data_IF_823514603522
#
_entry.id   IF_823514603522
#
_cell.length_a   1.000
_cell.length_b   1.000
_cell.length_c   1.000
_cell.angle_alpha   90.00
_cell.angle_beta   90.00
_cell.angle_gamma   90.00
#
_symmetry.space_group_name_H-M   'P 1'
#
loop_
_entity.id
_entity.type
_entity.pdbx_description
1 polymer ?
#
# COMPACT_ATOMS: atom_id res chain seq x y z
N UNK A 1 -14.42 -36.41 -40.22
CA UNK A 1 -15.61 -35.38 -39.65
C UNK A 1 -15.14 -35.27 -37.94
N UNK A 2 -15.16 -35.92 -37.69
CA UNK A 2 -14.34 -35.82 -36.08
C UNK A 2 -13.44 -35.01 -36.04
N UNK A 3 -12.15 -34.91 -36.79
CA UNK A 3 -10.84 -34.72 -36.62
C UNK A 3 -10.83 -33.21 -37.15
N UNK A 4 -11.89 -32.97 -38.57
CA UNK A 4 -12.31 -31.48 -38.47
C UNK A 4 -12.55 -30.10 -37.52
N UNK A 5 -13.45 -30.96 -36.74
CA UNK A 5 -14.55 -30.35 -35.76
C UNK A 5 -13.41 -29.86 -34.53
N UNK A 6 -12.45 -31.25 -34.11
CA UNK A 6 -11.34 -30.81 -33.08
C UNK A 6 -10.53 -29.71 -33.93
N UNK A 7 -9.99 -29.56 -34.78
CA UNK A 7 -8.88 -28.37 -35.62
C UNK A 7 -9.99 -27.29 -35.59
N UNK A 8 -11.07 -27.12 -35.94
CA UNK A 8 -12.26 -25.41 -35.78
C UNK A 8 -12.17 -25.16 -34.31
N UNK A 9 -12.64 -26.19 -33.73
CA UNK A 9 -12.72 -25.78 -31.77
C UNK A 9 -11.00 -25.31 -31.42
N UNK A 10 -10.45 -25.84 -32.07
CA UNK A 10 -8.89 -25.25 -31.38
C UNK A 10 -8.75 -24.04 -32.37
N UNK A 11 -8.60 -24.05 -33.64
CA UNK A 11 -8.88 -22.58 -34.09
C UNK A 11 -9.56 -21.25 -33.17
N UNK A 12 -11.14 -21.92 -33.14
CA UNK A 12 -11.72 -20.81 -32.39
C UNK A 12 -11.15 -20.64 -30.94
N UNK A 13 -10.75 -21.31 -30.44
CA UNK A 13 -10.00 -21.51 -28.71
C UNK A 13 -8.85 -20.28 -28.79
N UNK A 14 -7.89 -20.42 -30.11
CA UNK A 14 -6.80 -19.34 -30.14
C UNK A 14 -7.14 -18.44 -30.57
N UNK A 15 -8.88 -17.92 -31.08
CA UNK A 15 -8.97 -16.59 -31.75
C UNK A 15 -10.08 -15.89 -30.40
N UNK A 16 -10.59 -16.63 -29.11
CA UNK A 16 -10.07 -16.03 -27.79
C UNK A 16 -9.70 -15.47 -27.31
N UNK A 17 -8.35 -15.08 -28.10
CA UNK A 17 -7.15 -13.91 -27.31
C UNK A 17 -8.19 -12.71 -27.05
N UNK A 18 -8.65 -12.83 -25.50
CA UNK A 18 -9.20 -11.75 -24.99
C UNK A 18 -7.97 -10.62 -24.27
N UNK A 19 -7.93 -9.69 -26.01
CA UNK A 19 -7.51 -8.84 -25.55
C UNK A 19 -8.39 -7.53 -24.99
N UNK A 20 -8.55 -7.50 -23.60
CA UNK A 20 -9.51 -7.44 -22.53
C UNK A 20 -9.57 -5.70 -23.20
N UNK A 21 -10.33 -5.15 -23.87
CA UNK A 21 -10.71 -3.29 -23.91
C UNK A 21 -10.88 -3.06 -22.71
N UNK A 22 -10.76 -3.72 -21.37
CA UNK A 22 -11.36 -3.68 -20.04
C UNK A 22 -10.97 -2.03 -19.76
N UNK A 23 -9.88 -1.40 -19.99
CA UNK A 23 -9.58 0.35 -19.67
C UNK A 23 -9.10 1.15 -20.48
N UNK A 24 -10.21 0.79 -22.00
CA UNK A 24 -9.96 1.78 -23.04
C UNK A 24 -11.66 3.17 -22.77
N UNK A 25 -10.71 3.96 -22.78
CA UNK A 25 -11.17 5.36 -22.49
C UNK A 25 -10.93 6.05 -21.13
N UNK A 26 -10.20 5.20 -20.14
CA UNK A 26 -9.45 5.69 -18.72
C UNK A 26 -8.28 6.26 -18.98
N UNK A 27 -8.12 7.70 -18.78
CA UNK A 27 -6.84 8.06 -18.75
C UNK A 27 -5.85 7.70 -17.07
N UNK A 28 -5.10 6.44 -17.48
CA UNK A 28 -4.38 5.45 -16.17
C UNK A 28 -2.86 6.08 -16.32
N UNK A 29 -2.23 6.12 -15.57
CA UNK A 29 -0.67 6.33 -15.18
C UNK A 29 -0.18 4.93 -15.77
N UNK A 30 1.15 5.00 -16.72
CA UNK A 30 1.53 4.00 -17.38
C UNK A 30 2.10 2.67 -16.30
N UNK A 31 2.39 3.56 -15.18
CA UNK A 31 2.79 2.83 -14.20
C UNK A 31 2.24 1.41 -13.93
N UNK A 32 0.52 1.79 -13.88
CA UNK A 32 -0.19 1.05 -13.66
C UNK A 32 -0.87 -0.17 -14.75
N UNK A 33 -0.55 0.21 -15.94
CA UNK A 33 -0.64 -0.56 -17.38
C UNK A 33 0.21 -1.79 -17.07
N UNK A 34 1.78 -1.29 -16.92
CA UNK A 34 2.73 -2.19 -16.06
C UNK A 34 2.70 -3.05 -15.44
N UNK A 35 2.00 -3.19 -14.36
CA UNK A 35 2.01 -3.62 -13.11
C UNK A 35 0.67 -4.72 -13.25
N UNK A 36 -0.41 -4.71 -14.22
CA UNK A 36 -1.20 -5.68 -14.34
C UNK A 36 -0.50 -6.54 -14.97
N UNK A 37 0.44 -6.39 -16.16
CA UNK A 37 1.32 -7.92 -16.67
C UNK A 37 2.24 -8.42 -15.98
N UNK A 38 3.07 -7.31 -15.07
CA UNK A 38 4.38 -8.04 -14.15
C UNK A 38 4.71 -7.14 -12.63
N UNK A 39 4.50 -7.92 -12.03
CA UNK A 39 4.96 -7.68 -10.24
C UNK A 39 6.34 -6.60 -10.74
N UNK A 40 6.13 -5.75 -9.89
CA UNK A 40 7.37 -5.00 -10.14
C UNK A 40 8.58 -4.62 -9.04
N UNK A 41 9.78 -4.77 -8.62
CA UNK A 41 10.34 -5.14 -7.68
C UNK A 41 11.09 -3.24 -7.36
N UNK A 42 10.77 -3.10 -6.20
CA UNK A 42 10.84 -1.95 -5.68
C UNK A 42 12.09 -2.14 -4.26
N UNK A 43 13.31 -0.96 -4.48
CA UNK A 43 14.16 -1.11 -3.46
C UNK A 43 14.52 0.57 -3.24
N UNK A 44 14.32 0.45 -1.82
CA UNK A 44 14.30 1.86 -0.76
C UNK A 44 15.85 1.96 -0.15
N UNK A 45 16.93 2.66 -0.32
CA UNK A 45 18.21 2.98 0.51
C UNK A 45 18.20 4.07 0.63
N UNK A 46 18.59 4.20 2.22
CA UNK A 46 18.39 5.30 3.03
C UNK A 46 19.55 4.98 3.74
N UNK A 47 20.60 5.72 4.59
CA UNK A 47 21.39 6.12 5.88
C UNK A 47 20.68 5.10 6.82
N UNK A 48 21.79 4.71 7.49
CA UNK A 48 21.85 3.98 8.63
C UNK A 48 21.24 4.53 9.56
N UNK A 49 21.52 5.42 9.78
CA UNK A 49 20.56 6.23 11.29
C UNK A 49 19.08 5.83 10.98
N UNK A 50 19.14 6.48 9.60
CA UNK A 50 17.47 6.17 9.38
C UNK A 50 16.68 4.86 8.98
N UNK A 51 17.48 3.39 9.19
CA UNK A 51 17.17 2.35 8.82
C UNK A 51 16.64 2.19 10.18
N UNK A 52 17.89 2.81 11.68
CA UNK A 52 17.32 1.89 12.99
C UNK A 52 16.31 3.17 13.26
N UNK A 53 16.01 4.53 13.07
CA UNK A 53 14.93 5.29 13.39
C UNK A 53 13.58 4.72 12.80
N UNK A 54 13.53 4.05 11.98
CA UNK A 54 12.61 3.46 11.31
C UNK A 54 12.01 2.12 11.78
N UNK A 55 13.35 0.95 11.79
CA UNK A 55 13.13 -0.11 13.17
C UNK A 55 12.77 0.62 14.55
N UNK A 56 13.18 1.52 15.07
CA UNK A 56 12.30 1.78 16.17
C UNK A 56 11.07 2.37 16.02
N UNK A 57 10.41 3.31 15.27
CA UNK A 57 9.28 3.52 14.72
C UNK A 57 8.24 2.52 14.39
N UNK A 58 8.79 1.63 14.04
CA UNK A 58 8.16 -0.28 13.07
C UNK A 58 8.04 -0.77 14.50
N UNK A 59 9.09 -0.94 15.17
CA UNK A 59 8.43 -1.97 16.27
C UNK A 59 7.76 -1.35 17.91
N UNK A 60 6.99 -0.16 17.65
CA UNK A 60 6.46 0.18 18.99
C UNK A 60 5.05 -0.88 19.20
N UNK A 61 4.81 -1.22 18.19
CA UNK A 61 3.77 -1.53 18.66
C UNK A 61 2.01 -1.09 19.07
N UNK A 62 0.85 -1.29 18.77
CA UNK A 62 0.13 -0.86 20.19
C UNK A 62 0.64 -1.54 21.41
N UNK A 63 1.28 -1.11 22.11
CA UNK A 63 1.59 -1.15 23.52
C UNK A 63 0.28 -0.83 24.34
N UNK A 64 -0.72 -1.88 24.23
CA UNK A 64 -1.68 -1.71 25.33
C UNK A 64 -1.08 -1.91 26.66
N UNK A 65 -0.17 -1.16 27.56
CA UNK A 65 -0.52 -1.03 29.01
C UNK A 65 -1.65 -1.12 29.56
N UNK A 66 -1.94 -2.15 29.80
CA UNK A 66 -3.58 -2.81 30.66
C UNK A 66 -3.35 -1.65 31.94
N UNK A 67 -2.74 -1.17 32.27
CA UNK A 67 -2.44 -0.79 33.87
C UNK A 67 -2.40 1.01 33.95
N UNK A 68 -3.40 1.56 33.87
CA UNK A 68 -3.32 2.93 34.21
C UNK A 68 -3.22 3.46 36.17
N UNK A 69 -1.67 3.34 36.28
CA UNK A 69 -1.55 4.40 37.88
C UNK A 69 -2.13 3.16 38.64
N UNK A 70 -1.67 2.15 38.99
CA UNK A 70 -1.53 1.18 40.07
C UNK A 70 -2.88 0.66 40.94
N UNK A 71 -4.25 1.39 40.04
CA UNK A 71 -5.58 1.05 40.78
C UNK A 71 -6.40 1.14 39.79
N UNK A 72 -6.53 1.28 38.81
CA UNK A 72 -7.79 1.40 38.14
C UNK A 72 -7.46 0.64 36.28
N UNK A 73 -8.57 -0.61 36.75
CA UNK A 73 -8.60 -0.99 35.26
C UNK A 73 -9.00 -0.46 34.27
N UNK A 74 -9.19 -0.45 32.91
CA UNK A 74 -9.49 -0.17 31.58
C UNK A 74 -10.99 -0.44 31.84
N UNK A 75 -11.63 -1.84 32.25
CA UNK A 75 -12.57 -2.36 32.25
C UNK A 75 -13.73 -1.28 34.00
N UNK A 76 -13.24 -0.82 34.34
CA UNK A 76 -13.74 -0.07 35.52
C UNK A 76 -14.09 1.27 35.35
N UNK A 77 -12.97 1.73 34.30
CA UNK A 77 -13.37 3.42 33.68
C UNK A 77 -14.59 3.40 32.45
N UNK A 78 -14.59 1.92 31.79
CA UNK A 78 -15.50 2.02 31.46
C UNK A 78 -17.28 1.37 31.75
N UNK A 79 -16.94 0.85 32.76
CA UNK A 79 -18.29 0.50 33.51
C UNK A 79 -18.59 1.17 34.49
N UNK A 80 -18.16 2.50 34.84
CA UNK A 80 -18.92 3.96 35.18
C UNK A 80 -19.41 4.11 34.82
N UNK A 81 -20.62 4.78 35.66
CA UNK A 81 -21.72 5.60 35.06
C UNK A 81 -21.72 6.91 34.37
N UNK A 82 -21.07 7.28 34.89
CA UNK A 82 -19.80 8.37 34.10
C UNK A 82 -18.77 8.71 33.33
N UNK A 83 -18.59 7.37 32.59
CA UNK A 83 -16.90 7.43 32.46
C UNK A 83 -16.50 8.75 31.99
N UNK A 84 -14.99 9.01 32.77
CA UNK A 84 -14.19 9.84 32.37
C UNK A 84 -13.46 10.51 31.15
N UNK A 85 -14.29 10.59 30.11
CA UNK A 85 -13.82 10.40 28.87
C UNK A 85 -12.48 11.40 28.85
N UNK A 86 -12.13 12.10 29.46
CA UNK A 86 -10.92 12.50 29.50
C UNK A 86 -9.53 11.78 29.71
N UNK A 87 -9.67 11.18 30.48
CA UNK A 87 -8.83 9.82 31.35
C UNK A 87 -9.15 8.96 29.90
N UNK A 88 -9.97 8.56 29.55
CA UNK A 88 -10.37 7.54 28.20
C UNK A 88 -9.27 8.41 27.35
N UNK A 89 -9.73 9.36 26.63
CA UNK A 89 -9.07 9.66 25.65
C UNK A 89 -7.18 10.20 25.97
N UNK A 90 -6.71 10.07 27.08
CA UNK A 90 -5.32 10.14 27.62
C UNK A 90 -4.98 8.51 27.42
N UNK A 91 -5.46 7.72 27.57
CA UNK A 91 -5.11 6.21 27.52
C UNK A 91 -5.46 5.59 26.01
N UNK A 92 -6.20 6.68 25.50
CA UNK A 92 -6.34 5.70 23.98
C UNK A 92 -5.02 6.44 23.45
N UNK A 93 -4.29 7.13 23.80
CA UNK A 93 -3.56 8.25 23.21
C UNK A 93 -2.53 7.13 23.02
N UNK A 94 -2.54 7.30 21.62
CA UNK A 94 -1.11 6.12 21.29
C UNK A 94 0.37 7.02 21.95
N UNK A 95 1.07 5.92 22.75
CA UNK A 95 2.91 6.26 22.82
C UNK A 95 3.02 7.05 21.76
N UNK A 96 3.91 8.10 21.90
CA UNK A 96 3.86 8.77 20.41
C UNK A 96 4.97 8.17 19.75
N UNK A 97 4.61 7.22 18.61
CA UNK A 97 5.97 6.69 17.84
C UNK A 97 5.85 7.86 16.90
N UNK A 98 7.25 8.38 17.32
CA UNK A 98 7.65 9.82 15.98
C UNK A 98 7.50 9.09 15.00
N UNK A 99 6.23 10.06 14.03
CA UNK A 99 6.35 9.16 12.64
C UNK A 99 7.45 9.57 12.16
N UNK A 100 8.10 8.44 11.90
CA UNK A 100 9.24 8.28 10.59
C UNK A 100 9.23 8.79 9.72
N UNK A 101 9.83 10.00 9.12
CA UNK A 101 9.99 9.97 8.01
C UNK A 101 11.50 10.59 7.43
N UNK A 102 11.99 10.27 6.41
CA UNK A 102 12.90 10.53 5.92
C UNK A 102 13.07 11.13 4.10
N UNK A 103 13.82 12.14 4.48
CA UNK A 103 14.14 12.87 2.88
C UNK A 103 15.18 12.76 1.84
N UNK A 104 15.78 11.76 2.68
CA UNK A 104 17.70 11.38 2.08
C UNK A 104 17.42 9.94 1.49
N UNK A 105 16.46 9.31 0.79
CA UNK A 105 16.40 8.17 0.59
C UNK A 105 16.60 8.59 -1.20
N UNK A 106 17.20 6.99 -1.60
CA UNK A 106 16.86 6.76 -3.22
C UNK A 106 16.12 5.52 -3.32
N UNK A 107 15.89 5.33 -4.54
CA UNK A 107 15.03 4.57 -4.79
C UNK A 107 15.24 4.00 -6.12
N UNK A 108 15.03 2.51 -6.41
CA UNK A 108 15.39 1.90 -7.83
C UNK A 108 13.85 0.87 -7.91
N UNK A 109 13.31 1.40 -8.93
CA UNK A 109 11.93 0.27 -9.40
C UNK A 109 12.62 -0.66 -10.96
N UNK A 110 11.87 -1.67 -10.46
CA UNK A 110 12.26 -2.41 -11.95
C UNK A 110 11.11 -3.08 -12.49
N UNK A 111 10.88 -3.25 -13.57
CA UNK A 111 9.88 -3.92 -14.09
C UNK A 111 9.66 -4.34 -15.61
N UNK A 112 9.58 -5.67 -15.91
CA UNK A 112 9.97 -6.10 -17.59
C UNK A 112 11.11 -5.80 -18.07
N UNK A 113 12.27 -6.13 -16.83
CA UNK A 113 13.61 -5.59 -17.09
C UNK A 113 14.51 -4.35 -17.49
N UNK A 114 13.59 -3.06 -16.92
CA UNK A 114 14.07 -2.13 -17.20
C UNK A 114 13.95 -1.45 -15.91
N UNK A 115 14.83 -0.43 -15.26
CA UNK A 115 15.05 0.14 -14.49
C UNK A 115 15.16 1.45 -14.54
N UNK A 116 14.26 2.09 -13.19
CA UNK A 116 14.11 3.49 -13.04
C UNK A 116 14.67 3.68 -11.87
N UNK A 117 16.01 5.00 -11.95
CA UNK A 117 16.80 5.23 -10.45
C UNK A 117 16.54 6.52 -10.50
N UNK A 118 15.96 7.09 -9.05
CA UNK A 118 15.71 8.14 -7.90
C UNK A 118 16.59 8.33 -7.24
N UNK A 119 17.59 9.54 -7.18
CA UNK A 119 18.05 9.58 -6.14
C UNK A 119 17.86 10.72 -5.26
N UNK A 120 16.65 10.92 -5.17
CA UNK A 120 15.95 11.82 -3.88
C UNK A 120 14.51 11.63 -3.89
N UNK A 121 14.07 10.50 -3.02
CA UNK A 121 12.28 10.02 -2.29
C UNK A 121 12.51 10.65 -0.92
N UNK A 122 11.24 10.81 -0.87
CA UNK A 122 11.02 10.94 0.72
C UNK A 122 10.53 9.48 1.12
N UNK A 123 10.25 8.88 1.85
CA UNK A 123 10.18 7.74 2.81
C UNK A 123 9.43 7.70 3.89
N UNK A 124 8.26 7.79 4.22
CA UNK A 124 7.52 7.65 4.94
C UNK A 124 6.78 6.34 5.59
N UNK A 125 6.74 5.88 7.30
CA UNK A 125 5.71 5.31 7.67
C UNK A 125 4.39 5.44 7.01
N UNK A 126 3.11 4.49 7.07
CA UNK A 126 2.16 5.43 6.76
C UNK A 126 1.15 4.61 6.58
N UNK A 127 0.14 4.82 7.26
CA UNK A 127 -0.97 4.39 7.64
C UNK A 127 -1.19 4.71 9.04
N UNK A 128 -2.50 5.22 9.72
CA UNK A 128 -2.68 4.90 11.32
C UNK A 128 -2.62 3.98 12.01
N UNK A 129 -4.20 3.27 11.62
CA UNK A 129 -4.41 2.03 11.99
C UNK A 129 -3.63 0.44 11.31
N UNK A 130 -2.57 1.11 10.34
CA UNK A 130 -2.01 -0.26 9.67
C UNK A 130 -0.54 -0.41 10.67
N UNK A 131 -0.43 0.94 11.16
CA UNK A 131 0.92 0.41 12.13
C UNK A 131 0.62 -0.12 13.76
N UNK A 132 -0.50 -0.72 13.65
CA UNK A 132 -0.65 -1.84 14.82
C UNK A 132 -0.12 -3.55 13.96
N UNK A 133 0.45 -3.67 12.76
CA UNK A 133 0.31 -5.05 11.99
C UNK A 133 1.78 -5.21 11.85
N UNK A 134 1.82 -6.71 11.74
CA UNK A 134 3.51 -6.67 11.32
C UNK A 134 4.01 -6.18 10.34
N UNK A 135 3.01 -6.12 8.93
CA UNK A 135 3.73 -5.14 8.37
C UNK A 135 2.90 -3.82 7.68
N UNK A 136 4.06 -2.94 7.98
CA UNK A 136 3.58 -1.81 7.88
C UNK A 136 3.25 -1.14 6.26
N UNK A 137 2.66 -0.35 6.21
CA UNK A 137 2.20 0.62 4.49
C UNK A 137 3.34 2.24 4.49
N UNK A 138 3.72 2.14 3.83
CA UNK A 138 4.87 2.70 3.02
C UNK A 138 4.43 4.07 2.36
N UNK A 139 4.93 5.62 2.76
CA UNK A 139 4.28 6.45 1.64
C UNK A 139 6.01 6.99 1.04
N UNK A 140 6.24 7.41 0.01
CA UNK A 140 6.83 7.10 -1.31
C UNK A 140 6.52 8.12 -2.23
N UNK A 141 7.44 9.23 -1.98
CA UNK A 141 7.48 10.66 -3.06
C UNK A 141 8.43 11.00 -3.83
N UNK A 142 8.64 10.67 -4.63
CA UNK A 142 9.50 11.36 -5.21
C UNK A 142 9.66 13.02 -5.68
N UNK A 143 11.12 13.58 -5.18
CA UNK A 143 11.32 14.62 -4.93
C UNK A 143 11.81 15.45 -6.11
N UNK A 144 12.01 14.56 -7.50
CA UNK A 144 12.48 15.85 -8.86
C UNK A 144 11.25 16.02 -9.50
N UNK A 145 10.63 17.42 -9.83
CA UNK A 145 10.11 18.11 -10.18
C UNK A 145 9.84 17.79 -12.00
N UNK A 146 11.03 17.06 -12.41
CA UNK A 146 11.24 16.53 -14.19
C UNK A 146 10.67 14.84 -14.57
N UNK A 147 10.92 14.41 -13.63
CA UNK A 147 10.99 13.27 -13.46
C UNK A 147 10.16 11.93 -12.68
N UNK A 148 9.07 11.73 -13.06
CA UNK A 148 8.10 10.73 -12.48
C UNK A 148 8.28 8.95 -12.38
N UNK A 149 7.72 8.01 -12.24
CA UNK A 149 7.91 6.73 -11.81
C UNK A 149 6.48 6.63 -13.01
N UNK A 150 6.69 6.54 -14.35
CA UNK A 150 5.38 6.36 -15.36
C UNK A 150 4.40 6.84 -15.24
N UNK A 151 4.15 8.62 -14.85
CA UNK A 151 3.27 9.11 -14.65
C UNK A 151 2.69 9.40 -13.08
N UNK A 152 3.10 8.59 -12.22
CA UNK A 152 3.17 8.54 -10.66
C UNK A 152 4.57 9.33 -10.08
N UNK A 153 4.11 10.73 -9.34
CA UNK A 153 5.42 10.91 -8.92
C UNK A 153 5.26 10.37 -7.20
N UNK A 154 3.90 10.16 -6.75
CA UNK A 154 3.54 9.55 -5.58
C UNK A 154 2.78 8.71 -4.90
N UNK A 155 2.95 7.62 -4.34
CA UNK A 155 2.32 6.40 -4.26
C UNK A 155 2.67 6.10 -2.56
N UNK A 156 1.56 4.76 -2.14
CA UNK A 156 1.66 4.20 -1.11
C UNK A 156 1.55 2.90 -1.14
N UNK A 157 2.85 1.88 -0.50
CA UNK A 157 2.86 0.82 -0.55
C UNK A 157 1.97 0.34 0.44
N UNK A 158 0.97 -1.02 0.39
CA UNK A 158 0.38 -0.80 1.80
C UNK A 158 0.74 -2.16 2.07
N UNK A 159 0.44 -2.97 3.47
CA UNK A 159 0.79 -4.13 3.99
C UNK A 159 -0.28 -4.71 3.52
N UNK A 160 -1.41 -4.45 3.41
CA UNK A 160 -3.08 -5.14 3.59
C UNK A 160 -3.19 -6.54 4.32
N UNK A 161 -3.05 -5.87 5.71
CA UNK A 161 -3.01 -7.33 7.08
C UNK A 161 -4.66 -7.47 7.43
N UNK A 162 -5.02 -6.41 6.56
CA UNK A 162 -7.11 -6.91 6.93
C UNK A 162 -7.24 -7.64 5.43
N UNK A 163 -6.65 -7.79 4.49
CA UNK A 163 -7.22 -8.60 2.96
C UNK A 163 -6.50 -9.52 3.02
N UNK A 164 -7.16 -11.04 3.45
CA UNK A 164 -6.43 -12.40 3.34
C UNK A 164 -6.49 -12.64 1.92
N UNK A 165 -6.90 -11.84 0.86
CA UNK A 165 -6.78 -12.56 -0.34
C UNK A 165 -5.62 -11.64 -1.15
N UNK A 166 -5.22 -10.41 -0.17
CA UNK A 166 -4.50 -9.02 -1.19
C UNK A 166 -5.01 -8.19 -2.19
N UNK A 167 -6.09 -8.76 -2.77
CA UNK A 167 -6.56 -8.34 -4.43
C UNK A 167 -7.83 -7.11 -3.62
N UNK A 168 -8.32 -7.15 -2.46
CA UNK A 168 -9.56 -6.26 -2.55
C UNK A 168 -9.31 -4.70 -2.67
N UNK A 169 -8.17 -4.00 -2.02
CA UNK A 169 -8.41 -2.78 -3.02
C UNK A 169 -8.26 -2.74 -4.43
N UNK A 170 -7.32 -3.56 -5.28
CA UNK A 170 -7.06 -3.35 -6.89
C UNK A 170 -8.82 -3.82 -7.29
N UNK A 171 -9.13 -4.60 -7.01
CA UNK A 171 -10.15 -5.28 -7.81
C UNK A 171 -11.25 -4.09 -7.47
N UNK A 172 -11.65 -3.12 -6.43
CA UNK A 172 -12.27 -2.44 -6.07
C UNK A 172 -12.51 -1.50 -7.07
N UNK A 173 -10.92 -0.90 -7.05
CA UNK A 173 -10.68 0.52 -7.62
C UNK A 173 -10.33 0.05 -9.26
N UNK A 174 -10.56 -0.77 -9.69
CA UNK A 174 -10.82 -1.34 -11.20
C UNK A 174 -12.09 -1.58 -11.84
N UNK A 175 -13.19 -1.72 -10.69
CA UNK A 175 -14.35 -1.69 -11.46
C UNK A 175 -14.65 0.09 -10.68
N UNK A 176 -14.26 0.76 -9.94
CA UNK A 176 -14.74 1.82 -9.85
C UNK A 176 -14.19 2.79 -10.83
N UNK A 177 -13.46 2.57 -10.79
CA UNK A 177 -12.72 3.43 -12.51
C UNK A 177 -13.33 3.01 -13.56
N UNK A 178 -13.49 1.73 -14.10
CA UNK A 178 -14.56 1.26 -15.36
C UNK A 178 -15.98 2.04 -14.92
N UNK A 179 -16.72 1.72 -13.85
CA UNK A 179 -18.01 2.93 -13.89
C UNK A 179 -17.83 4.43 -14.48
N UNK A 180 -16.20 4.71 -14.35
CA UNK A 180 -16.61 6.51 -15.03
C UNK A 180 -15.88 6.95 -13.66
N UNK A 181 -16.32 6.48 -12.40
CA UNK A 181 -16.30 7.28 -11.15
C UNK A 181 -14.40 7.23 -11.00
N UNK A 182 -14.02 8.60 -10.61
CA UNK A 182 -12.39 9.03 -10.86
C UNK A 182 -12.25 8.05 -9.44
N UNK A 183 -11.34 7.16 -9.36
CA UNK A 183 -11.11 6.86 -7.91
C UNK A 183 -9.21 6.76 -8.46
N UNK A 184 -8.69 6.16 -7.02
CA UNK A 184 -6.93 5.79 -6.89
C UNK A 184 -6.86 4.50 -8.21
N UNK A 185 -5.55 4.13 -8.52
CA UNK A 185 -5.17 2.95 -9.49
C UNK A 185 -4.32 1.76 -8.63
N UNK A 186 -4.71 1.05 -8.58
CA UNK A 186 -3.60 -0.02 -7.52
C UNK A 186 -2.85 -0.92 -8.39
N UNK A 187 -1.54 -1.47 -8.24
CA UNK A 187 -0.84 -2.64 -8.66
C UNK A 187 0.26 -3.26 -7.61
N UNK A 188 0.66 -4.33 -8.00
CA UNK A 188 1.56 -5.26 -7.05
C UNK A 188 2.80 -4.81 -7.08
N UNK A 189 3.62 -5.31 -6.31
CA UNK A 189 5.15 -4.71 -5.90
C UNK A 189 5.83 -5.58 -4.63
#
# INVERSE_FOLDING_TARGET
>A
MKSILILTVSLLSSLVSCKSSFFDGIKRPKLYELLDEEVGDMFITMPDEDVEKLKAAANVGYSVDDTFNDNTTMMELMASEEPDYKALSEFFKPTVSEDFKTKDASMVFKINGEEQKFSKVTFSIGGNSGSGYAKFGYNIKIRNNKKDLYGCTQFRVRGEPNDPSMIRNKLTTDIVNRMGIPTSYAGYV
#
